data_IF_319685845169
#
_entry.id   IF_319685845169
#
_cell.length_a   1.000
_cell.length_b   1.000
_cell.length_c   1.000
_cell.angle_alpha   90.00
_cell.angle_beta   90.00
_cell.angle_gamma   90.00
#
_symmetry.space_group_name_H-M   'P 1'
#
loop_
_entity.id
_entity.type
_entity.pdbx_description
1 polymer ?
#
# COMPACT_ATOMS: atom_id res chain seq x y z
N UNK A 1 14.05 -0.83 13.35
CA UNK A 1 14.95 -1.00 12.96
C UNK A 1 14.94 -2.33 11.64
N UNK A 2 15.96 -1.25 10.38
CA UNK A 2 15.82 -1.72 9.00
C UNK A 2 16.07 -3.35 9.43
N UNK A 3 15.22 -3.98 8.68
CA UNK A 3 15.39 -5.23 8.77
C UNK A 3 16.68 -5.85 7.21
N UNK A 4 17.45 -6.32 7.45
CA UNK A 4 18.04 -6.76 6.49
C UNK A 4 17.91 -7.29 4.95
N UNK A 5 17.16 -8.12 5.38
CA UNK A 5 16.17 -8.79 3.97
C UNK A 5 15.47 -7.48 3.48
N UNK A 6 14.61 -6.84 3.70
CA UNK A 6 14.17 -5.93 2.96
C UNK A 6 14.85 -4.87 2.34
N UNK A 7 15.88 -4.30 2.83
CA UNK A 7 17.02 -3.38 2.50
C UNK A 7 18.21 -4.41 1.19
N UNK A 8 17.95 -5.76 1.23
CA UNK A 8 18.57 -6.06 0.33
C UNK A 8 17.88 -6.46 -0.81
N UNK A 9 16.60 -6.85 -0.37
CA UNK A 9 15.83 -6.98 -1.70
C UNK A 9 15.34 -5.57 -2.47
N UNK A 10 15.36 -4.75 -1.84
CA UNK A 10 14.88 -2.72 -2.48
C UNK A 10 16.09 -2.50 -3.15
N UNK A 11 17.27 -3.33 -2.75
CA UNK A 11 18.65 -3.31 -3.18
C UNK A 11 18.94 -3.80 -4.78
N UNK A 12 17.85 -4.89 -5.05
CA UNK A 12 17.92 -5.73 -6.05
C UNK A 12 16.78 -5.31 -6.86
N UNK A 13 16.17 -5.29 -6.56
CA UNK A 13 14.49 -4.03 -7.27
C UNK A 13 15.05 -2.98 -8.07
N UNK A 14 16.20 -2.00 -7.12
CA UNK A 14 16.56 -1.44 -7.86
C UNK A 14 17.40 -1.09 -9.00
N UNK A 15 18.36 -2.51 -8.89
CA UNK A 15 19.31 -2.65 -9.87
C UNK A 15 18.22 -2.62 -11.78
N UNK A 16 17.10 -3.45 -11.30
CA UNK A 16 16.44 -3.42 -12.62
C UNK A 16 14.90 -3.62 -12.14
N UNK A 17 14.47 -2.28 -12.06
CA UNK A 17 12.67 -2.02 -11.79
C UNK A 17 12.25 -2.47 -12.55
N UNK A 18 12.38 -2.40 -13.64
CA UNK A 18 11.02 -2.44 -15.03
C UNK A 18 10.99 -3.91 -15.11
N UNK A 19 11.60 -4.91 -14.66
CA UNK A 19 11.90 -6.26 -14.96
C UNK A 19 10.99 -6.84 -13.69
N UNK A 20 11.24 -6.65 -12.12
CA UNK A 20 10.91 -6.75 -11.22
C UNK A 20 8.99 -6.22 -11.39
N UNK A 21 8.83 -4.94 -11.72
CA UNK A 21 7.20 -4.59 -12.20
C UNK A 21 6.73 -5.41 -12.98
N UNK A 22 7.05 -5.98 -14.42
CA UNK A 22 6.73 -6.48 -14.97
C UNK A 22 6.55 -8.57 -14.86
N UNK A 23 7.03 -8.57 -13.79
CA UNK A 23 7.03 -9.82 -12.68
C UNK A 23 5.99 -9.97 -12.07
N UNK A 24 5.88 -9.06 -11.09
CA UNK A 24 5.03 -8.82 -10.14
C UNK A 24 3.96 -8.11 -10.68
N UNK A 25 3.50 -7.50 -11.86
CA UNK A 25 2.17 -7.32 -12.20
C UNK A 25 1.57 -8.20 -13.09
N UNK A 26 2.59 -9.19 -13.49
CA UNK A 26 1.57 -10.66 -14.30
C UNK A 26 1.25 -11.54 -13.26
N UNK A 27 1.86 -11.98 -11.66
CA UNK A 27 1.56 -12.47 -10.44
C UNK A 27 0.28 -11.66 -9.86
N UNK A 28 -0.10 -10.19 -10.18
CA UNK A 28 -1.18 -9.57 -10.19
C UNK A 28 -2.28 -9.65 -10.90
N UNK A 29 -2.07 -10.32 -11.79
CA UNK A 29 -3.24 -10.06 -13.27
C UNK A 29 -3.15 -8.67 -14.05
N UNK A 30 -2.05 -8.41 -13.32
CA UNK A 30 -1.92 -6.85 -14.72
C UNK A 30 -1.09 -6.82 -15.82
N UNK A 31 -1.16 -6.25 -16.67
CA UNK A 31 -0.48 -6.74 -18.60
C UNK A 31 0.63 -6.13 -17.95
N UNK A 32 1.52 -7.01 -18.46
CA UNK A 32 3.33 -6.18 -17.93
C UNK A 32 3.96 -5.08 -19.40
N UNK A 33 3.02 -4.55 -19.04
CA UNK A 33 3.44 -2.91 -20.04
C UNK A 33 4.55 -2.29 -19.14
N UNK A 34 5.04 -1.02 -19.97
CA UNK A 34 6.27 -0.08 -19.56
C UNK A 34 5.55 0.40 -17.85
N UNK A 35 6.92 0.37 -17.34
CA UNK A 35 6.35 1.06 -16.15
C UNK A 35 7.33 2.07 -15.25
N UNK A 36 6.87 2.90 -14.39
CA UNK A 36 7.57 4.03 -14.22
C UNK A 36 6.75 3.80 -12.66
N UNK A 37 8.71 3.66 -11.45
CA UNK A 37 8.22 3.67 -10.37
C UNK A 37 8.27 5.16 -9.75
N UNK A 38 7.12 4.83 -8.49
CA UNK A 38 6.47 6.38 -7.83
C UNK A 38 7.44 6.46 -7.01
N UNK A 39 8.02 7.55 -6.54
CA UNK A 39 8.92 7.99 -5.08
C UNK A 39 7.60 8.14 -4.19
N UNK A 40 7.65 7.84 -2.87
CA UNK A 40 6.63 7.60 -1.98
C UNK A 40 6.84 8.94 -0.93
N UNK A 41 8.39 9.59 -0.95
CA UNK A 41 8.51 10.29 -0.15
C UNK A 41 8.14 11.46 0.38
N UNK A 42 7.06 11.74 -0.02
CA UNK A 42 6.16 12.73 0.77
C UNK A 42 4.76 12.63 1.48
N UNK A 43 4.31 11.60 1.31
CA UNK A 43 3.49 11.20 2.90
C UNK A 43 3.78 10.88 4.00
N UNK A 44 4.10 11.34 4.98
CA UNK A 44 4.76 10.99 6.37
C UNK A 44 3.87 9.96 7.21
N UNK A 45 2.89 9.52 6.59
CA UNK A 45 1.56 8.69 7.32
C UNK A 45 1.86 7.17 6.71
N UNK A 46 2.35 7.12 5.13
CA UNK A 46 2.49 5.92 4.23
C UNK A 46 3.51 5.36 4.39
N UNK A 47 3.72 4.32 5.19
CA UNK A 47 4.98 3.04 4.70
C UNK A 47 4.82 2.05 3.91
N UNK A 48 4.66 2.45 2.47
CA UNK A 48 4.51 1.59 1.76
C UNK A 48 6.23 1.59 0.80
N UNK A 49 6.67 0.35 0.60
CA UNK A 49 7.73 -0.22 0.26
C UNK A 49 7.95 0.64 -1.02
N UNK A 50 7.49 -0.12 -1.91
CA UNK A 50 7.61 0.45 -3.51
C UNK A 50 6.01 0.39 -4.25
N UNK A 51 5.95 1.01 -5.00
CA UNK A 51 5.10 1.37 -6.05
C UNK A 51 5.70 1.91 -7.51
N UNK A 52 4.92 0.83 -8.39
CA UNK A 52 4.86 0.94 -9.95
C UNK A 52 3.79 1.59 -10.31
N UNK A 53 3.99 2.44 -11.56
CA UNK A 53 2.90 2.82 -12.10
C UNK A 53 3.09 2.03 -13.52
N UNK A 54 2.39 1.04 -13.87
CA UNK A 54 2.02 0.35 -15.05
C UNK A 54 0.86 1.22 -16.64
N UNK A 55 1.83 1.62 -17.44
CA UNK A 55 1.47 2.34 -18.16
C UNK A 55 0.54 1.25 -19.70
N UNK A 56 -0.09 0.49 -19.20
CA UNK A 56 -0.75 -0.22 -20.26
C UNK A 56 -2.05 0.48 -21.03
N UNK A 57 -2.74 -0.56 -21.63
CA UNK A 57 -4.02 -0.32 -21.70
C UNK A 57 -5.14 -0.22 -20.58
N UNK A 58 -5.02 -0.24 -19.45
CA UNK A 58 -5.77 -0.40 -18.83
C UNK A 58 -4.36 0.19 -17.49
N UNK A 59 -4.41 1.25 -17.48
CA UNK A 59 -3.21 1.51 -16.33
C UNK A 59 -3.67 1.37 -14.81
N UNK A 60 -2.37 1.17 -14.29
CA UNK A 60 -2.71 0.60 -12.70
C UNK A 60 -1.65 1.05 -11.93
N UNK A 61 -1.67 0.95 -10.62
CA UNK A 61 -1.19 0.89 -9.53
C UNK A 61 -0.47 -0.18 -9.03
N UNK A 62 0.74 -1.01 -9.17
CA UNK A 62 1.35 -2.38 -8.61
C UNK A 62 2.01 -1.59 -7.43
N UNK A 63 1.65 -1.63 -5.96
CA UNK A 63 1.85 -1.32 -5.07
C UNK A 63 2.38 -2.93 -4.10
N UNK A 64 4.08 -2.90 -3.74
CA UNK A 64 4.95 -4.22 -3.13
C UNK A 64 5.03 -3.67 -2.39
N UNK A 65 4.45 -4.65 -1.00
CA UNK A 65 4.77 -5.08 0.40
C UNK A 65 5.58 -6.01 0.75
N UNK A 66 6.80 -5.95 1.32
CA UNK A 66 7.55 -6.81 1.91
C UNK A 66 7.66 -7.28 3.42
N UNK A 67 7.23 -8.10 3.59
CA UNK A 67 7.23 -9.13 5.15
C UNK A 67 8.61 -9.80 5.05
N UNK A 68 9.32 -9.70 6.29
CA UNK A 68 10.26 -10.03 7.20
C UNK A 68 9.54 -11.36 8.41
N UNK A 69 8.38 -10.46 8.79
CA UNK A 69 8.37 -10.65 9.84
C UNK A 69 6.98 -11.34 10.15
N UNK A 70 7.12 -11.98 10.55
CA UNK A 70 5.16 -12.88 11.08
C UNK A 70 4.48 -11.50 12.01
N UNK A 71 3.75 -10.84 11.69
CA UNK A 71 2.26 -9.66 12.32
C UNK A 71 1.56 -9.83 11.20
N UNK A 72 0.41 -9.75 12.55
CA UNK A 72 -1.15 -10.11 12.37
C UNK A 72 -1.33 -7.98 12.05
N UNK A 73 -2.33 -7.99 11.28
CA UNK A 73 -3.18 -6.65 11.23
C UNK A 73 -2.77 -6.13 9.58
N UNK A 74 -1.53 -7.05 9.31
CA UNK A 74 -1.03 -6.04 7.55
C UNK A 74 -2.28 -6.05 6.85
N UNK A 75 -3.14 -6.51 6.70
CA UNK A 75 -4.28 -6.54 5.67
C UNK A 75 -5.16 -5.70 6.02
N UNK A 76 -4.99 -4.81 7.02
CA UNK A 76 -5.82 -3.39 7.28
C UNK A 76 -4.70 -2.11 6.77
N UNK A 77 -3.44 -2.43 6.94
CA UNK A 77 -2.76 -1.40 6.77
C UNK A 77 -2.27 -1.50 5.37
N UNK A 78 -2.62 -2.45 4.55
CA UNK A 78 -2.71 -2.50 3.22
C UNK A 78 -4.07 -2.12 2.65
N UNK A 79 -5.35 -1.69 3.62
CA UNK A 79 -6.46 -1.08 3.24
C UNK A 79 -6.20 -0.02 3.47
N UNK A 80 -5.21 0.68 4.03
CA UNK A 80 -4.90 2.04 4.56
C UNK A 80 -4.12 2.57 3.32
N UNK A 81 -3.23 2.07 3.09
CA UNK A 81 -2.06 2.15 1.91
C UNK A 81 -2.76 2.32 0.59
N UNK A 82 -3.72 1.62 0.11
CA UNK A 82 -4.28 1.24 -1.14
C UNK A 82 -4.95 2.36 -1.35
N UNK A 83 -5.81 2.56 -0.38
CA UNK A 83 -7.18 3.78 -0.19
C UNK A 83 -5.78 5.03 -1.14
N UNK A 84 -4.84 5.21 0.07
CA UNK A 84 -4.42 6.73 0.32
C UNK A 84 -3.44 6.93 -1.16
N UNK A 85 -3.08 5.47 -1.72
CA UNK A 85 -2.40 5.64 -2.76
C UNK A 85 -3.50 6.13 -3.84
N UNK A 86 -4.47 5.29 -3.98
CA UNK A 86 -5.81 5.32 -5.39
C UNK A 86 -6.08 7.38 -4.95
N UNK A 87 -6.24 7.24 -4.13
CA UNK A 87 -6.48 9.17 -3.64
C UNK A 87 -5.68 9.79 -4.41
N UNK A 88 -4.28 9.35 -4.21
CA UNK A 88 -3.18 10.35 -4.52
C UNK A 88 -3.03 10.42 -6.16
N UNK A 89 -3.70 9.36 -6.92
CA UNK A 89 -3.37 8.87 -8.46
C UNK A 89 -4.12 8.48 -9.34
N UNK A 90 -5.28 8.45 -8.69
CA UNK A 90 -6.70 8.13 -9.45
C UNK A 90 -6.87 7.02 -10.49
N UNK A 91 -6.08 5.75 -9.87
CA UNK A 91 -5.49 4.93 -10.34
C UNK A 91 -6.22 3.41 -9.32
N UNK A 92 -6.19 1.98 -9.97
CA UNK A 92 -6.46 0.93 -9.60
C UNK A 92 -5.41 0.59 -8.69
N UNK A 93 -5.16 0.19 -7.66
CA UNK A 93 -4.10 -0.49 -6.81
C UNK A 93 -4.31 -1.96 -6.51
N UNK A 94 -3.37 -2.56 -7.40
CA UNK A 94 -3.24 -3.92 -7.05
C UNK A 94 -1.55 -4.60 -5.98
N UNK A 95 -2.16 -4.86 -4.92
CA UNK A 95 -0.63 -5.15 -3.78
C UNK A 95 -0.42 -6.41 -3.98
N UNK A 96 1.10 -7.28 -4.04
CA UNK A 96 1.57 -7.54 -3.84
C UNK A 96 2.29 -7.80 -2.51
N UNK A 97 2.09 -8.70 -1.46
CA UNK A 97 2.99 -8.58 -0.40
C UNK A 97 3.12 -10.23 -0.43
N UNK A 98 5.13 -9.58 -0.32
CA UNK A 98 6.04 -10.32 -0.63
C UNK A 98 6.28 -11.33 0.82
N UNK A 99 6.87 -12.50 1.13
CA UNK A 99 7.01 -13.09 2.36
C UNK A 99 8.40 -13.26 2.20
N UNK A 100 9.92 -12.84 2.85
CA UNK A 100 10.46 -12.78 2.50
C UNK A 100 11.52 -14.18 3.43
N UNK A 101 10.40 -14.70 4.30
CA UNK A 101 10.39 -15.99 4.73
C UNK A 101 9.63 -16.88 5.25
N UNK A 102 9.30 -18.34 4.83
CA UNK A 102 8.01 -18.65 5.32
C UNK A 102 7.39 -18.57 6.63
N UNK A 103 8.47 -18.63 7.74
CA UNK A 103 7.98 -17.55 9.07
C UNK A 103 7.43 -16.74 9.17
N UNK A 104 7.58 -15.69 7.84
CA UNK A 104 7.09 -14.44 7.91
C UNK A 104 5.19 -14.49 7.99
N UNK A 105 4.66 -15.49 7.30
CA UNK A 105 3.33 -15.16 7.33
C UNK A 105 2.17 -15.89 8.24
N UNK A 106 1.57 -14.77 8.39
CA UNK A 106 0.53 -14.89 9.25
C UNK A 106 -0.98 -15.31 9.11
N UNK A 107 -1.92 -15.08 9.75
CA UNK A 107 -3.21 -16.37 9.59
C UNK A 107 -4.07 -15.96 9.06
N UNK A 108 -3.81 -14.11 9.12
CA UNK A 108 -4.57 -13.05 8.47
C UNK A 108 -4.25 -12.60 7.06
N UNK A 109 -3.14 -13.25 6.66
CA UNK A 109 -2.79 -13.01 5.39
C UNK A 109 -3.19 -13.53 4.15
N UNK A 110 -4.06 -13.77 3.96
CA UNK A 110 -4.95 -14.39 3.03
C UNK A 110 -5.74 -14.08 1.99
N UNK A 111 -5.24 -12.84 1.89
CA UNK A 111 -6.02 -12.31 0.54
C UNK A 111 -7.15 -10.91 0.71
N UNK A 112 -7.48 -11.60 1.88
CA UNK A 112 -8.97 -10.94 2.45
C UNK A 112 -8.83 -9.89 3.67
N UNK A 113 -9.50 -8.94 3.59
CA UNK A 113 -9.51 -7.85 4.32
C UNK A 113 -10.92 -7.59 4.98
N UNK A 114 -11.73 -8.45 5.90
CA UNK A 114 -12.73 -7.97 6.94
C UNK A 114 -13.06 -7.11 7.78
N UNK A 115 -14.03 -6.04 7.91
CA UNK A 115 -14.10 -4.87 8.82
C UNK A 115 -14.95 -5.55 9.20
N UNK A 116 -14.93 -5.88 10.85
CA UNK A 116 -16.92 -6.01 11.60
C UNK A 116 -16.81 -4.35 11.80
N UNK A 117 -17.58 -4.10 11.99
CA UNK A 117 -18.42 -2.80 12.28
C UNK A 117 -18.67 -2.88 13.86
N UNK A 118 -18.10 -2.09 14.88
CA UNK A 118 -19.22 -1.72 16.16
C UNK A 118 -20.09 -0.03 15.48
N UNK A 119 -20.68 -0.20 15.72
CA UNK A 119 -21.92 1.33 15.04
C UNK A 119 -20.86 2.64 15.36
N UNK A 120 -20.23 3.11 14.78
CA UNK A 120 -19.82 4.37 14.75
C UNK A 120 -20.97 5.42 14.04
N UNK A 121 -21.77 5.79 15.49
CA UNK A 121 -22.33 7.17 14.82
C UNK A 121 -21.83 8.66 14.44
N UNK A 122 -21.67 8.64 13.28
CA UNK A 122 -21.01 9.60 13.09
C UNK A 122 -22.36 10.79 13.72
N UNK A 123 -21.86 11.54 15.34
CA UNK A 123 -23.11 12.80 15.19
C UNK A 123 -22.68 13.75 14.22
N UNK A 124 -23.98 14.08 14.03
CA UNK A 124 -23.97 15.11 12.88
C UNK A 124 -23.46 16.69 13.54
N UNK A 125 -22.14 17.20 13.72
CA UNK A 125 -22.53 18.60 14.32
C UNK A 125 -23.70 20.00 14.52
N UNK A 126 -24.92 19.54 15.06
CA UNK A 126 -26.44 20.58 14.48
C UNK A 126 -25.21 21.80 14.16
N UNK A 127 -25.85 22.68 13.23
CA UNK A 127 -25.66 23.72 12.25
C UNK A 127 -26.37 24.65 13.06
N UNK A 128 -25.52 25.94 14.07
CA UNK A 128 -25.59 26.34 15.10
C UNK A 128 -24.64 26.47 16.06
N UNK A 129 -23.27 25.63 15.97
CA UNK A 129 -22.19 25.70 16.74
C UNK A 129 -21.31 26.88 16.27
N UNK A 130 -21.83 28.09 16.86
CA UNK A 130 -20.24 29.25 16.39
C UNK A 130 -19.33 28.63 17.34
N UNK A 131 -18.11 28.45 16.85
CA UNK A 131 -16.90 28.53 17.24
C UNK A 131 -16.51 29.80 17.85
N UNK A 132 -16.77 29.68 19.08
CA UNK A 132 -16.23 31.08 19.67
C UNK A 132 -14.67 31.48 19.53
N UNK A 133 -14.82 32.77 19.08
CA UNK A 133 -13.49 33.26 18.77
C UNK A 133 -12.45 33.45 19.98
N UNK A 134 -11.50 33.17 19.08
CA UNK A 134 -9.93 32.73 19.91
C UNK A 134 -9.96 34.60 19.61
N UNK A 135 -10.17 35.02 20.51
CA UNK A 135 -9.40 36.60 20.85
C UNK A 135 -8.58 36.57 22.53
N UNK A 136 -7.40 35.88 21.83
CA UNK A 136 -6.23 37.10 22.19
C UNK A 136 -4.54 36.22 22.47
#
# INVERSE_FOLDING_TARGET
>A
MAKPFDATLNALIAVRPDDWAAYFARLAGISPDPSESLDMGLATTLQADRIFRINGSKPALLHLELGANHRLGVPRDLMRYNTLIDHQHELPVETVLVFLQPKALASDQNGLYTRHGEHYFAVPIPRGVRLGAFER
#
